data_IF_977008304325
#
_entry.id   IF_977008304325
#
_cell.length_a   1.000
_cell.length_b   1.000
_cell.length_c   1.000
_cell.angle_alpha   90.00
_cell.angle_beta   90.00
_cell.angle_gamma   90.00
#
_symmetry.space_group_name_H-M   'P 1'
#
loop_
_entity.id
_entity.type
_entity.pdbx_description
1 polymer ?
#
# COMPACT_ATOMS: atom_id res chain seq x y z
N UNK A 1 -9.97 10.55 -14.36
CA UNK A 1 -9.36 8.66 -14.72
C UNK A 1 -8.83 8.48 -13.62
N UNK A 2 -9.41 6.59 -13.02
CA UNK A 2 -9.13 6.02 -12.22
C UNK A 2 -7.91 6.01 -12.15
N UNK A 3 -6.65 6.05 -11.11
CA UNK A 3 -5.54 5.72 -10.72
C UNK A 3 -4.94 4.56 -10.13
N UNK A 4 -4.07 3.74 -10.92
CA UNK A 4 -4.39 2.00 -10.04
C UNK A 4 -2.35 2.34 -9.07
N UNK A 5 -2.20 2.36 -7.91
CA UNK A 5 -1.29 1.86 -7.47
C UNK A 5 -0.94 0.41 -7.32
N UNK A 6 0.07 -0.76 -7.97
CA UNK A 6 0.64 -1.67 -7.01
C UNK A 6 1.70 -2.01 -6.39
N UNK A 7 1.83 -2.33 -5.41
CA UNK A 7 3.24 -1.70 -4.31
C UNK A 7 3.28 -3.17 -4.08
N UNK A 8 4.93 -3.64 -4.45
CA UNK A 8 5.65 -5.04 -3.92
C UNK A 8 6.45 -4.20 -2.87
N UNK A 9 6.28 -5.16 -1.65
CA UNK A 9 7.53 -5.26 -0.11
C UNK A 9 7.50 -6.61 0.15
N UNK A 10 9.37 -6.78 0.47
CA UNK A 10 9.63 -7.44 0.87
C UNK A 10 10.30 -7.48 2.63
N UNK A 11 9.53 -7.80 3.28
CA UNK A 11 10.19 -7.40 4.79
C UNK A 11 11.82 -8.14 4.83
N UNK A 12 12.65 -7.27 5.91
CA UNK A 12 13.42 -7.90 6.34
C UNK A 12 13.20 -9.18 7.15
N UNK A 13 14.60 -10.03 7.03
CA UNK A 13 14.41 -10.89 7.57
C UNK A 13 14.23 -10.83 9.65
N UNK A 14 12.93 -11.41 10.11
CA UNK A 14 12.53 -11.23 11.20
C UNK A 14 11.74 -9.73 11.75
N UNK A 15 11.46 -8.76 10.34
CA UNK A 15 10.72 -7.63 10.74
C UNK A 15 8.90 -8.30 9.74
N UNK A 16 8.74 -9.37 9.25
CA UNK A 16 7.63 -9.56 8.52
C UNK A 16 6.50 -9.34 9.61
N UNK A 17 6.30 -10.07 10.91
CA UNK A 17 4.97 -9.47 11.61
C UNK A 17 4.86 -8.15 11.95
N UNK A 18 6.12 -7.05 12.23
CA UNK A 18 5.81 -5.67 12.01
C UNK A 18 5.17 -4.90 10.73
N UNK A 19 5.86 -5.33 9.58
CA UNK A 19 5.27 -5.40 8.43
C UNK A 19 3.80 -5.59 8.00
N UNK A 20 3.66 -6.53 8.80
CA UNK A 20 2.38 -7.18 8.37
C UNK A 20 1.07 -6.51 9.23
N UNK A 21 1.46 -5.82 10.33
CA UNK A 21 0.58 -5.62 11.12
C UNK A 21 0.46 -4.04 10.94
N UNK A 22 1.29 -3.31 10.37
CA UNK A 22 1.68 -2.06 9.74
C UNK A 22 0.21 -1.81 8.69
N UNK A 23 0.36 -3.27 7.79
CA UNK A 23 -0.07 -3.02 6.47
C UNK A 23 -1.44 -3.10 6.72
N UNK A 24 -1.91 -3.97 7.99
CA UNK A 24 -3.29 -4.39 8.02
C UNK A 24 -3.53 -2.70 8.74
N UNK A 25 -3.03 -2.43 9.50
CA UNK A 25 -3.36 -0.61 10.48
C UNK A 25 -3.68 -0.10 8.93
N UNK A 26 -3.32 -0.01 7.99
CA UNK A 26 -3.40 1.32 6.58
C UNK A 26 -4.89 0.69 6.03
N UNK A 27 -5.12 -0.50 6.42
CA UNK A 27 -6.83 -0.78 5.52
C UNK A 27 -7.96 -0.04 5.70
N UNK A 28 -8.54 0.21 6.98
CA UNK A 28 -9.40 1.03 6.75
C UNK A 28 -9.56 2.18 7.23
N UNK A 29 -8.36 2.89 7.26
CA UNK A 29 -8.11 4.59 7.38
C UNK A 29 -8.12 4.74 5.60
N UNK A 30 -7.55 3.87 5.14
CA UNK A 30 -7.31 4.20 3.14
C UNK A 30 -8.54 3.85 3.10
N UNK A 31 -9.27 3.07 3.42
CA UNK A 31 -10.62 2.71 2.54
C UNK A 31 -11.90 3.85 2.85
N UNK A 32 -11.50 4.42 3.93
CA UNK A 32 -12.52 5.56 4.66
C UNK A 32 -12.24 6.72 3.85
N UNK A 33 -10.84 7.09 2.92
CA UNK A 33 -10.76 8.26 2.17
C UNK A 33 -11.87 8.01 1.36
N UNK A 34 -12.22 9.90 0.73
CA UNK A 34 -12.84 10.14 -0.17
C UNK A 34 -13.02 9.39 -1.82
N UNK A 35 -11.24 9.78 -2.11
CA UNK A 35 -11.16 9.22 -3.26
C UNK A 35 -10.66 7.78 -3.62
N UNK A 36 -10.17 6.66 -2.12
CA UNK A 36 -10.11 5.15 -2.16
C UNK A 36 -11.17 4.70 -3.09
N UNK A 37 -11.28 3.89 -4.07
CA UNK A 37 -11.86 3.39 -4.58
C UNK A 37 -11.90 2.03 -4.05
N UNK A 38 -10.83 1.41 -3.74
CA UNK A 38 -10.31 -0.25 -3.21
C UNK A 38 -8.49 0.02 -2.86
N UNK A 39 -8.54 -1.05 -1.46
CA UNK A 39 -7.49 -0.89 -1.16
C UNK A 39 -7.33 -2.23 -0.43
N UNK A 40 -6.08 -3.22 -0.91
CA UNK A 40 -6.30 -4.25 -0.49
C UNK A 40 -5.07 -4.83 -0.24
N UNK A 41 -4.31 -5.52 0.62
CA UNK A 41 -3.25 -6.02 1.38
C UNK A 41 -3.26 -7.51 1.56
N UNK A 42 -2.25 -7.32 0.46
CA UNK A 42 -2.10 -9.20 0.24
C UNK A 42 -0.33 -9.62 0.33
N UNK A 43 -0.56 -11.11 0.56
CA UNK A 43 0.53 -11.69 1.00
C UNK A 43 0.86 -12.41 -0.26
N UNK A 44 2.09 -13.17 -0.87
CA UNK A 44 2.76 -14.04 -1.60
C UNK A 44 2.16 -15.29 -0.58
N UNK A 45 1.67 -16.80 -1.27
CA UNK A 45 1.59 -17.49 -0.45
C UNK A 45 2.85 -18.30 -0.15
N UNK A 46 3.73 -18.28 -0.81
CA UNK A 46 4.79 -19.24 -0.89
C UNK A 46 6.11 -18.19 0.03
N UNK A 47 5.51 -16.37 -0.02
CA UNK A 47 7.02 -15.97 0.85
C UNK A 47 6.32 -15.23 1.62
N UNK A 48 6.97 -15.65 2.97
CA UNK A 48 6.14 -14.86 3.86
C UNK A 48 6.67 -13.45 4.10
N UNK A 49 8.03 -12.79 3.60
CA UNK A 49 8.03 -11.58 3.46
C UNK A 49 7.57 -10.75 2.80
N UNK A 50 6.80 -11.12 1.67
CA UNK A 50 6.55 -10.41 0.57
C UNK A 50 5.58 -10.02 0.40
N UNK A 51 5.14 -8.56 0.52
CA UNK A 51 3.20 -8.16 0.93
C UNK A 51 2.89 -7.67 -0.77
N UNK A 52 1.80 -7.42 -1.32
CA UNK A 52 1.38 -7.00 -2.46
C UNK A 52 0.22 -5.79 -2.39
N UNK A 53 0.50 -4.72 -2.77
CA UNK A 53 -0.96 -3.62 -1.96
C UNK A 53 -1.75 -3.56 -3.67
N UNK A 54 -2.27 -3.82 -3.74
CA UNK A 54 -3.23 -3.21 -4.71
C UNK A 54 -4.29 -2.01 -4.39
N UNK A 55 -4.36 -0.81 -4.97
CA UNK A 55 -5.05 0.29 -4.49
C UNK A 55 -5.45 0.95 -5.82
N UNK A 56 -6.87 1.33 -5.82
CA UNK A 56 -7.39 2.05 -6.80
C UNK A 56 -7.99 3.41 -6.12
N UNK A 57 -7.73 4.62 -7.24
CA UNK A 57 -8.36 5.99 -6.73
C UNK A 57 -8.65 6.26 -7.72
N UNK A 58 -9.85 7.41 -7.40
CA UNK A 58 -10.49 7.97 -8.15
C UNK A 58 -9.71 8.76 -9.48
N UNK A 59 -8.87 10.03 -8.80
CA UNK A 59 -7.67 10.29 -9.92
C UNK A 59 -6.24 10.15 -9.13
N UNK A 60 -4.96 10.85 -9.81
CA UNK A 60 -3.91 10.72 -9.36
C UNK A 60 -3.84 11.68 -8.14
N UNK A 61 -4.59 12.58 -7.60
CA UNK A 61 -4.92 13.74 -6.51
C UNK A 61 -5.50 12.71 -5.81
N UNK A 62 -6.65 11.96 -5.52
CA UNK A 62 -6.67 11.16 -4.26
C UNK A 62 -5.63 10.37 -3.80
N UNK A 63 -5.13 10.08 -5.30
CA UNK A 63 -3.53 9.27 -4.45
C UNK A 63 -2.62 9.90 -3.51
N UNK A 64 -2.36 11.15 -4.28
CA UNK A 64 -1.38 11.89 -3.60
C UNK A 64 -2.23 12.59 -2.34
N UNK A 65 -3.38 12.91 -2.41
CA UNK A 65 -3.99 13.38 -0.70
C UNK A 65 -3.87 12.07 0.00
N UNK A 66 -3.86 10.44 0.08
CA UNK A 66 -3.55 9.50 0.33
C UNK A 66 -2.23 9.45 1.08
N UNK A 67 -1.25 9.91 0.38
CA UNK A 67 0.29 9.80 0.87
C UNK A 67 0.47 11.26 1.75
N UNK A 68 -0.66 12.09 1.98
CA UNK A 68 -0.32 13.34 2.85
C UNK A 68 -1.47 13.22 4.17
N UNK A 69 -1.86 11.62 4.17
CA UNK A 69 -2.76 11.50 5.34
C UNK A 69 -1.56 10.96 6.49
N UNK A 70 -2.25 11.32 7.82
CA UNK A 70 -1.76 10.84 9.11
C UNK A 70 -1.36 9.29 9.30
N UNK A 71 -2.54 8.63 8.90
CA UNK A 71 -2.09 7.26 8.79
C UNK A 71 -1.03 6.19 8.12
N UNK A 72 -0.82 7.11 6.52
CA UNK A 72 0.40 7.10 6.25
C UNK A 72 1.62 7.79 6.01
N UNK A 73 1.56 8.40 6.99
CA UNK A 73 3.15 8.42 7.69
C UNK A 73 3.44 7.78 8.93
N UNK A 74 2.10 7.07 9.85
CA UNK A 74 2.52 6.80 10.82
C UNK A 74 3.00 5.18 10.70
N UNK A 75 1.91 4.70 9.53
CA UNK A 75 1.77 3.21 9.45
C UNK A 75 3.11 3.06 8.29
N UNK A 76 2.70 3.26 7.37
CA UNK A 76 3.43 3.18 5.99
C UNK A 76 5.29 3.98 5.87
N UNK A 77 4.92 5.11 6.14
CA UNK A 77 6.69 5.83 6.66
C UNK A 77 7.37 5.26 7.37
N UNK A 78 6.78 5.20 8.31
CA UNK A 78 7.39 4.80 9.81
C UNK A 78 7.87 3.39 10.12
N UNK A 79 6.85 2.44 10.06
CA UNK A 79 6.49 1.22 10.32
C UNK A 79 6.60 0.24 9.50
N UNK A 80 6.68 0.35 7.71
CA UNK A 80 7.04 -0.37 6.99
C UNK A 80 7.98 -0.17 6.06
N UNK A 81 8.14 1.02 5.38
CA UNK A 81 8.91 1.64 4.32
C UNK A 81 10.73 1.14 4.97
N UNK A 82 11.35 1.59 6.30
CA UNK A 82 12.69 1.20 6.88
C UNK A 82 12.97 -0.57 7.02
N UNK A 83 12.05 -0.80 7.28
CA UNK A 83 12.31 -2.26 7.53
C UNK A 83 11.98 -3.27 5.92
N UNK A 84 11.89 -2.62 5.03
CA UNK A 84 12.00 -3.53 3.69
C UNK A 84 13.59 -3.61 3.18
N UNK A 85 13.65 -4.94 2.80
CA UNK A 85 14.57 -4.97 1.53
C UNK A 85 14.33 -4.94 0.47
N UNK A 86 13.71 -4.88 -0.01
CA UNK A 86 12.89 -4.62 -1.51
C UNK A 86 11.30 -3.78 -1.65
N UNK A 87 11.39 -3.15 -2.56
CA UNK A 87 10.61 -2.11 -2.77
C UNK A 87 10.15 -1.64 -4.19
N UNK A 88 8.71 -2.16 -4.94
CA UNK A 88 8.66 -1.96 -6.38
C UNK A 88 7.42 -1.15 -6.03
N UNK A 89 7.54 -0.42 -7.01
CA UNK A 89 5.80 0.58 -7.21
C UNK A 89 5.26 0.60 -8.58
N UNK A 90 4.29 0.39 -8.75
CA UNK A 90 3.84 0.48 -10.31
C UNK A 90 2.62 1.64 -9.87
N UNK A 91 3.04 2.97 -10.76
CA UNK A 91 1.89 3.91 -10.92
C UNK A 91 0.74 3.67 -12.55
N UNK A 92 0.14 3.23 -12.34
CA UNK A 92 -0.81 2.69 -13.58
C UNK A 92 -1.99 3.62 -13.84
N UNK A 93 -2.74 3.50 -15.12
CA UNK A 93 -3.88 4.09 -15.11
C UNK A 93 -5.01 3.20 -16.68
N UNK A 94 -6.11 2.66 -15.86
CA UNK A 94 -6.76 1.66 -17.00
C UNK A 94 -6.45 1.74 -18.59
N UNK A 95 -6.71 0.96 -19.55
CA UNK A 95 -6.24 1.55 -20.73
C UNK A 95 -7.72 1.69 -21.31
N UNK A 96 -8.93 2.02 -20.78
CA UNK A 96 -9.94 1.96 -21.10
C UNK A 96 -11.08 1.46 -20.97
N UNK A 97 -12.23 1.47 -21.50
CA UNK A 97 -13.19 0.39 -21.47
C UNK A 97 -13.11 -0.48 -22.24
#
# INVERSE_FOLDING_TARGET
MEFVVIARYKARAGEEDRVEAALRNMREPSRAEPGNLDYQVLRDPRQRAVFVLYERYADEAAFAAHQATDHFGIWLAQEVLPYLDERVRFDLVPLGE
#
